data_IF_336231516257
#
_entry.id   IF_336231516257
#
_cell.length_a   1.000
_cell.length_b   1.000
_cell.length_c   1.000
_cell.angle_alpha   90.00
_cell.angle_beta   90.00
_cell.angle_gamma   90.00
#
_symmetry.space_group_name_H-M   'P 1'
#
loop_
_entity.id
_entity.type
_entity.pdbx_description
1 polymer ?
#
# COMPACT_ATOMS: atom_id res chain seq x y z
N UNK A 1 19.25 -14.55 -20.66
CA UNK A 1 17.35 -15.23 -20.07
C UNK A 1 17.10 -14.35 -19.16
N UNK A 2 16.56 -13.31 -19.16
CA UNK A 2 15.68 -12.21 -18.33
C UNK A 2 14.39 -13.07 -18.24
N UNK A 3 14.27 -13.52 -17.55
CA UNK A 3 13.01 -14.14 -17.16
C UNK A 3 12.57 -13.15 -16.05
N UNK A 4 11.75 -12.09 -16.72
CA UNK A 4 10.67 -11.16 -15.80
C UNK A 4 10.10 -11.67 -14.85
N UNK A 5 10.25 -12.56 -13.74
CA UNK A 5 9.48 -12.78 -12.41
C UNK A 5 8.28 -12.30 -12.12
N UNK A 6 7.72 -12.61 -11.81
CA UNK A 6 6.23 -12.02 -11.27
C UNK A 6 6.13 -12.93 -9.80
N UNK A 7 5.66 -12.05 -9.24
CA UNK A 7 5.40 -12.18 -7.87
C UNK A 7 4.40 -11.90 -7.62
N UNK A 8 3.15 -12.82 -6.79
CA UNK A 8 2.09 -11.91 -6.18
C UNK A 8 1.91 -12.47 -4.83
N UNK A 9 1.80 -10.98 -4.46
CA UNK A 9 1.41 -11.54 -2.65
C UNK A 9 0.07 -12.58 -2.30
N UNK A 10 0.20 -13.69 -1.87
CA UNK A 10 -1.42 -14.30 -1.38
C UNK A 10 -2.58 -13.75 -0.23
N UNK A 11 -1.62 -12.29 0.37
CA UNK A 11 -2.92 -11.36 1.10
C UNK A 11 -3.36 -10.81 0.29
N UNK A 12 -2.62 -9.57 0.15
CA UNK A 12 -3.00 -8.43 -0.71
C UNK A 12 -3.47 -8.58 -2.21
N UNK A 13 -3.41 -9.63 -2.83
CA UNK A 13 -3.34 -10.35 -4.37
C UNK A 13 -2.16 -8.87 -5.25
N UNK A 14 -1.33 -8.09 -4.73
CA UNK A 14 -0.79 -7.25 -5.15
C UNK A 14 0.45 -8.11 -5.73
N UNK A 15 0.75 -7.66 -6.94
CA UNK A 15 1.77 -7.55 -8.23
C UNK A 15 2.86 -7.05 -8.41
N UNK A 16 4.31 -7.52 -8.36
CA UNK A 16 5.56 -7.00 -8.72
C UNK A 16 5.89 -7.67 -10.07
N UNK A 17 6.42 -6.94 -11.40
CA UNK A 17 6.72 -7.39 -12.27
C UNK A 17 8.20 -6.44 -12.54
N UNK A 18 9.48 -7.23 -12.03
CA UNK A 18 10.51 -6.70 -11.72
C UNK A 18 10.50 -6.00 -10.90
N UNK A 19 10.92 -4.48 -10.91
CA UNK A 19 10.87 -3.44 -9.58
C UNK A 19 9.40 -3.03 -9.36
N UNK A 20 8.75 -2.95 -9.96
CA UNK A 20 7.31 -2.39 -10.48
C UNK A 20 6.65 -3.03 -9.43
N UNK A 21 5.13 -2.47 -8.74
CA UNK A 21 4.39 -3.52 -8.18
C UNK A 21 2.88 -2.28 -8.67
N UNK A 22 2.27 -3.54 -9.17
CA UNK A 22 1.00 -3.24 -9.66
C UNK A 22 -0.50 -3.43 -8.20
N UNK A 23 -1.16 -2.98 -8.24
CA UNK A 23 -2.53 -3.58 -7.34
C UNK A 23 -2.92 -4.22 -7.89
N UNK A 24 -4.15 -5.29 -6.96
CA UNK A 24 -4.63 -6.53 -7.49
C UNK A 24 -5.36 -6.11 -8.79
N UNK A 25 -6.07 -4.86 -8.76
CA UNK A 25 -6.57 -4.07 -10.20
C UNK A 25 -5.74 -3.72 -11.08
N UNK A 26 -4.59 -3.96 -11.41
CA UNK A 26 -4.11 -4.01 -11.82
C UNK A 26 -3.53 -2.53 -12.52
N UNK A 27 -3.89 -2.08 -11.94
CA UNK A 27 -3.23 -0.38 -11.65
C UNK A 27 -1.70 0.00 -11.26
N UNK A 28 -0.72 0.63 -11.88
CA UNK A 28 0.82 0.69 -10.83
C UNK A 28 0.54 1.06 -9.70
N UNK A 29 1.51 0.85 -8.78
CA UNK A 29 1.11 1.32 -7.05
C UNK A 29 2.52 1.91 -6.92
N UNK A 30 2.59 2.60 -5.43
CA UNK A 30 3.77 2.37 -4.97
C UNK A 30 3.24 1.28 -3.72
N UNK A 31 4.79 0.80 -3.20
CA UNK A 31 5.05 0.09 -1.79
C UNK A 31 4.74 0.97 -0.52
N UNK A 32 5.09 2.06 -0.59
CA UNK A 32 4.89 2.88 0.76
C UNK A 32 2.63 2.87 0.92
N UNK A 33 2.03 3.40 0.14
CA UNK A 33 0.52 3.43 -0.20
C UNK A 33 0.51 2.17 0.26
N UNK A 34 1.10 0.77 -0.21
CA UNK A 34 -0.07 -0.38 -0.44
C UNK A 34 0.26 -0.83 1.03
N UNK A 35 1.32 -0.42 1.81
CA UNK A 35 1.76 -0.62 2.97
C UNK A 35 0.66 -0.04 4.06
N UNK A 36 -0.03 1.53 3.57
CA UNK A 36 -0.84 2.16 4.98
C UNK A 36 -1.99 1.83 4.25
N UNK A 37 -2.28 1.36 3.11
CA UNK A 37 -3.99 0.81 2.75
C UNK A 37 -4.34 -0.53 3.07
N UNK A 38 -3.32 -1.18 3.19
CA UNK A 38 -3.44 -2.61 3.15
C UNK A 38 -2.63 -3.59 3.98
N UNK A 39 -1.44 -3.54 3.78
CA UNK A 39 -0.09 -4.38 5.03
C UNK A 39 0.07 -4.03 6.22
N UNK A 40 -0.59 -3.14 6.64
CA UNK A 40 -0.33 -2.36 8.21
C UNK A 40 -1.62 -2.57 8.52
N UNK A 41 -2.32 -2.87 7.99
CA UNK A 41 -3.61 -2.95 8.23
C UNK A 41 -3.73 -4.57 9.06
N UNK A 42 -5.41 -4.58 9.35
CA UNK A 42 -5.92 -5.92 9.67
C UNK A 42 -5.79 -6.87 8.23
N UNK A 43 -6.20 -6.12 7.36
CA UNK A 43 -6.25 -7.11 5.96
C UNK A 43 -4.59 -7.23 5.11
N UNK A 44 -3.77 -7.03 6.48
CA UNK A 44 -2.18 -7.09 5.71
C UNK A 44 -2.16 -8.92 6.21
N UNK A 45 -2.62 -9.78 6.62
CA UNK A 45 -2.72 -11.05 6.99
C UNK A 45 -1.53 -10.99 7.96
N UNK A 46 -1.52 -10.73 9.28
CA UNK A 46 -0.86 -10.54 10.86
C UNK A 46 0.67 -10.69 10.33
N UNK A 47 0.84 -10.15 9.18
CA UNK A 47 2.17 -10.12 8.99
C UNK A 47 2.64 -11.10 7.57
N UNK A 48 1.72 -11.54 7.06
CA UNK A 48 2.18 -12.67 5.83
C UNK A 48 2.32 -11.61 4.72
N UNK A 49 1.83 -10.96 4.42
CA UNK A 49 2.14 -9.52 3.30
C UNK A 49 3.47 -9.64 2.56
N UNK A 50 3.45 -9.81 1.64
CA UNK A 50 4.99 -10.00 1.21
C UNK A 50 5.79 -8.35 0.71
N UNK A 51 4.45 -7.36 0.74
CA UNK A 51 4.93 -6.06 0.57
C UNK A 51 6.48 -5.55 1.30
N UNK A 52 7.54 -5.04 0.59
CA UNK A 52 8.57 -4.68 0.89
C UNK A 52 8.72 -3.61 2.14
N UNK A 53 7.49 -2.69 2.18
CA UNK A 53 6.89 -1.94 2.85
C UNK A 53 6.53 -1.95 4.22
N UNK A 54 6.37 -3.32 4.10
CA UNK A 54 5.47 -3.44 5.39
C UNK A 54 6.08 -2.68 6.54
N UNK A 55 5.15 -2.39 7.35
CA UNK A 55 5.75 -2.02 9.06
C UNK A 55 6.10 -0.57 8.95
N UNK A 56 6.20 0.08 7.47
CA UNK A 56 6.64 0.88 7.45
C UNK A 56 5.03 2.04 7.32
N UNK A 57 5.69 3.16 8.32
CA UNK A 57 4.26 4.63 8.71
C UNK A 57 4.93 5.42 6.84
N UNK A 58 3.89 6.20 6.44
CA UNK A 58 3.64 6.89 4.95
C UNK A 58 3.26 6.30 3.86
N UNK A 59 3.08 7.48 3.07
CA UNK A 59 2.24 7.05 1.91
C UNK A 59 0.66 7.48 2.04
N UNK A 60 -0.06 7.23 1.58
CA UNK A 60 -1.59 7.23 1.55
C UNK A 60 -1.89 6.18 2.65
N UNK A 61 -2.52 6.09 3.68
CA UNK A 61 -3.36 5.69 4.89
C UNK A 61 -4.55 5.79 4.55
N UNK A 62 -5.48 5.23 5.54
CA UNK A 62 -6.99 4.93 5.79
C UNK A 62 -7.41 6.95 6.33
N UNK A 63 -6.58 6.89 7.53
CA UNK A 63 -6.83 8.00 8.05
C UNK A 63 -6.96 9.69 7.19
N UNK A 64 -5.94 9.36 6.22
CA UNK A 64 -5.87 10.68 5.46
C UNK A 64 -6.96 10.48 4.20
N UNK A 65 -7.30 9.46 3.59
CA UNK A 65 -8.30 9.38 3.16
C UNK A 65 -9.63 9.51 3.79
N UNK A 66 -9.85 9.34 4.81
CA UNK A 66 -10.99 9.12 5.92
C UNK A 66 -11.22 10.94 6.14
N UNK A 67 -10.05 11.53 6.68
CA UNK A 67 -10.13 12.72 6.46
C UNK A 67 -10.45 13.76 5.34
N UNK A 68 -9.83 13.97 4.12
CA UNK A 68 -10.37 14.11 3.24
C UNK A 68 -11.81 14.15 2.44
N UNK A 69 -12.26 12.86 3.03
CA UNK A 69 -13.80 12.68 2.66
C UNK A 69 -14.44 13.46 3.38
N UNK A 70 -14.61 13.36 4.76
CA UNK A 70 -15.00 14.10 5.68
C UNK A 70 -14.48 15.29 5.79
N UNK A 71 -13.75 16.41 4.73
CA UNK A 71 -13.57 17.70 4.74
C UNK A 71 -13.05 17.79 5.65
N UNK A 72 -11.84 17.07 6.94
CA UNK A 72 -11.42 17.69 8.21
C UNK A 72 -9.83 17.72 7.59
N UNK A 73 -9.31 18.75 8.66
CA UNK A 73 -7.43 18.60 8.73
C UNK A 73 -6.93 17.42 9.43
N UNK A 74 -6.39 16.41 9.38
CA UNK A 74 -5.50 15.57 10.00
C UNK A 74 -5.21 16.30 10.78
N UNK A 75 -4.81 15.16 12.32
CA UNK A 75 -4.53 16.12 13.29
C UNK A 75 -2.61 16.20 13.66
N UNK A 76 -2.16 17.97 13.41
CA UNK A 76 -1.14 17.95 13.08
C UNK A 76 -0.30 18.77 11.70
N UNK A 77 -1.14 18.66 10.85
CA UNK A 77 -2.08 19.62 9.72
C UNK A 77 -2.10 21.08 10.07
N UNK A 78 -1.12 22.05 9.34
CA UNK A 78 -1.51 23.18 9.42
C UNK A 78 -2.44 23.26 7.89
N UNK A 79 -3.76 23.29 7.79
CA UNK A 79 -4.50 23.64 6.76
C UNK A 79 -3.79 25.26 6.26
N UNK A 80 -3.16 24.86 5.11
CA UNK A 80 -3.08 26.34 4.02
C UNK A 80 -3.73 26.52 3.71
#
# INVERSE_FOLDING_TARGET
MSSSSIRRCQVCQACWIGPHLFWATGARGDNLDLAGLVCNTEYGGGGHCANPARGRVGGDTWEQREAWIRGVALPGEVAA
#
